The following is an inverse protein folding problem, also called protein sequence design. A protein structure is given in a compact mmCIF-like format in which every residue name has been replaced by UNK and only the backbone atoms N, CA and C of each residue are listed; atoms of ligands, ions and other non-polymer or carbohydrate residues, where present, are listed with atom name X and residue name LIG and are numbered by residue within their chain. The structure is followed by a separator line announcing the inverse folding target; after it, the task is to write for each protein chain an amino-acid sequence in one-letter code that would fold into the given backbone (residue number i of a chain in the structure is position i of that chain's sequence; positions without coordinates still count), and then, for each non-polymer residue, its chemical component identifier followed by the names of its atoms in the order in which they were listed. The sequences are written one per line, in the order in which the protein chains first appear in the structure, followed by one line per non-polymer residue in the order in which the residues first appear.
data_IF_993960587782
#
_entry.id   IF_993960587782
#
_cell.length_a   1.000
_cell.length_b   1.000
_cell.length_c   1.000
_cell.angle_alpha   90.00
_cell.angle_beta   90.00
_cell.angle_gamma   90.00
#
_symmetry.space_group_name_H-M   'P 1'
#
loop_
_entity.id
_entity.type
_entity.pdbx_description
1 polymer ?
#
# COMPACT_ATOMS: atom_id res chain seq x y z
N UNK A 1 14.04 -14.86 2.81
CA UNK A 1 13.88 -13.61 1.98
C UNK A 1 13.55 -12.69 2.98
N UNK A 2 14.53 -11.87 3.29
CA UNK A 2 14.44 -10.84 4.23
C UNK A 2 14.71 -9.29 3.23
N UNK A 3 15.07 -9.51 2.56
CA UNK A 3 14.61 -7.95 1.39
C UNK A 3 14.94 -8.38 -0.32
N UNK A 4 14.46 -7.63 -1.19
CA UNK A 4 14.40 -7.52 -3.06
C UNK A 4 14.72 -6.20 -2.86
N UNK A 5 15.72 -5.98 -4.20
CA UNK A 5 15.93 -4.41 -4.69
C UNK A 5 16.02 -4.62 -5.96
N UNK A 6 15.20 -3.61 -6.28
CA UNK A 6 15.48 -3.27 -7.74
C UNK A 6 16.48 -1.39 -7.57
N UNK A 7 17.44 -1.60 -8.25
CA UNK A 7 18.30 -0.62 -8.66
C UNK A 7 19.03 -0.20 -9.57
N UNK A 8 18.52 -1.20 -10.96
CA UNK A 8 19.11 -0.79 -12.54
C UNK A 8 18.52 0.25 -13.08
N UNK A 9 19.33 1.11 -13.79
CA UNK A 9 18.96 2.49 -14.40
C UNK A 9 17.93 1.82 -15.77
N UNK A 10 18.27 0.53 -16.44
CA UNK A 10 17.78 0.16 -17.47
C UNK A 10 17.06 -1.15 -17.54
N UNK A 11 16.82 -1.65 -16.56
CA UNK A 11 16.33 -2.93 -16.70
C UNK A 11 15.07 -3.12 -15.19
N UNK A 12 13.36 -3.63 -15.31
CA UNK A 12 12.73 -3.73 -14.68
C UNK A 12 13.20 -4.73 -14.03
N UNK A 13 12.72 -5.35 -12.74
CA UNK A 13 12.78 -6.38 -12.02
C UNK A 13 11.08 -7.32 -11.99
N UNK A 14 11.19 -8.21 -12.94
CA UNK A 14 9.76 -8.72 -12.40
C UNK A 14 9.74 -10.07 -11.52
N UNK A 15 9.08 -10.38 -10.52
CA UNK A 15 9.02 -11.19 -9.58
C UNK A 15 7.60 -11.98 -10.00
N UNK A 16 7.18 -13.32 -10.62
CA UNK A 16 6.30 -13.60 -11.39
C UNK A 16 5.92 -14.92 -10.01
N UNK A 17 6.70 -15.16 -9.75
CA UNK A 17 6.20 -16.44 -8.43
C UNK A 17 5.79 -15.74 -7.05
N UNK A 18 5.29 -16.34 -6.60
CA UNK A 18 4.61 -15.84 -5.05
C UNK A 18 6.08 -15.72 -4.07
N UNK A 19 6.09 -14.18 -3.34
CA UNK A 19 6.85 -13.95 -2.50
C UNK A 19 6.68 -14.27 -1.22
N UNK A 20 7.35 -15.71 -0.45
CA UNK A 20 6.92 -15.88 1.04
C UNK A 20 7.90 -14.98 1.64
N UNK A 21 6.67 -14.02 2.02
CA UNK A 21 7.49 -13.21 3.65
C UNK A 21 7.82 -13.58 4.95
N UNK A 22 8.89 -13.27 5.12
CA UNK A 22 9.92 -13.89 6.10
C UNK A 22 9.26 -13.23 7.64
N UNK A 23 9.23 -14.54 8.54
CA UNK A 23 8.46 -14.03 9.84
C UNK A 23 9.15 -12.58 10.42
N UNK A 24 10.48 -12.18 10.15
CA UNK A 24 11.24 -10.93 10.67
C UNK A 24 10.24 -9.82 9.79
N UNK A 25 9.83 -9.73 9.16
CA UNK A 25 9.62 -9.25 7.79
C UNK A 25 9.92 -9.22 6.27
N UNK A 26 10.00 -8.66 5.35
CA UNK A 26 10.55 -8.84 3.94
C UNK A 26 10.17 -7.24 3.37
N UNK A 27 11.30 -6.57 2.99
CA UNK A 27 11.25 -5.43 2.44
C UNK A 27 11.67 -5.33 0.76
N UNK A 28 10.98 -4.82 0.18
CA UNK A 28 10.49 -4.28 -1.38
C UNK A 28 11.16 -3.52 -1.67
N UNK A 29 12.22 -2.99 -1.96
CA UNK A 29 12.51 -1.35 -2.65
C UNK A 29 13.34 -1.16 -3.55
N UNK A 30 12.34 -0.21 -4.18
CA UNK A 30 12.83 0.43 -5.95
C UNK A 30 13.82 1.44 -5.41
N UNK A 31 15.11 1.23 -5.31
CA UNK A 31 16.33 2.49 -5.18
C UNK A 31 16.57 2.97 -6.15
N UNK A 32 15.72 2.99 -7.16
CA UNK A 32 16.31 3.56 -8.93
C UNK A 32 16.77 5.50 -8.49
N UNK A 33 17.36 5.64 -8.03
CA UNK A 33 16.97 7.53 -8.44
C UNK A 33 17.20 8.15 -9.73
N UNK A 34 17.41 7.58 -10.44
CA UNK A 34 17.30 8.23 -12.27
C UNK A 34 16.97 7.67 -13.22
N UNK A 35 16.73 6.61 -12.76
CA UNK A 35 16.47 5.55 -13.92
C UNK A 35 14.14 5.30 -14.56
N UNK A 36 14.62 4.26 -15.13
CA UNK A 36 12.77 4.35 -15.15
C UNK A 36 12.27 2.96 -14.78
N UNK A 37 13.33 2.11 -14.01
CA UNK A 37 12.92 0.57 -14.47
C UNK A 37 12.42 0.45 -12.73
N UNK A 38 10.73 -0.52 -13.33
CA UNK A 38 10.22 -0.88 -11.70
C UNK A 38 10.36 -2.13 -10.98
N UNK A 39 10.15 -2.07 -10.22
CA UNK A 39 9.99 -3.67 -9.38
C UNK A 39 8.54 -4.04 -8.97
N UNK A 40 8.23 -4.87 -10.27
CA UNK A 40 6.88 -5.53 -10.55
C UNK A 40 6.76 -6.72 -9.82
N UNK A 41 5.85 -7.10 -8.40
CA UNK A 41 5.54 -8.09 -8.47
C UNK A 41 3.84 -8.92 -8.99
N UNK A 42 4.21 -10.01 -9.31
CA UNK A 42 2.74 -10.68 -10.03
C UNK A 42 2.49 -12.14 -9.43
N UNK A 43 3.38 -12.29 -9.13
CA UNK A 43 2.84 -13.82 -8.00
C UNK A 43 2.48 -13.75 -6.91
N UNK A 44 2.49 -12.22 -6.56
CA UNK A 44 1.58 -11.74 -5.06
C UNK A 44 2.53 -12.66 -3.73
N UNK A 45 1.66 -12.72 -2.22
CA UNK A 45 2.74 -13.03 -1.18
C UNK A 45 1.79 -13.54 -0.80
N UNK A 46 2.42 -14.56 0.21
CA UNK A 46 2.33 -15.70 1.38
C UNK A 46 3.19 -15.36 2.70
N UNK A 47 3.06 -16.39 3.60
CA UNK A 47 4.10 -16.32 4.35
C UNK A 47 4.00 -15.68 6.03
N UNK A 48 4.37 -15.83 7.45
CA UNK A 48 4.34 -14.89 8.13
C UNK A 48 5.97 -13.82 8.31
N UNK A 49 4.59 -12.25 8.72
CA UNK A 49 5.77 -11.76 8.82
C UNK A 49 5.30 -10.44 7.92
N UNK A 50 5.65 -9.09 7.95
CA UNK A 50 5.12 -7.53 7.45
C UNK A 50 5.93 -7.64 6.27
N UNK A 51 4.92 -7.01 5.27
CA UNK A 51 5.78 -7.08 3.57
C UNK A 51 5.91 -5.04 3.65
N UNK A 52 7.05 -4.58 3.41
CA UNK A 52 7.52 -3.23 3.74
C UNK A 52 7.73 -2.87 1.87
N UNK A 53 7.28 -2.35 1.56
CA UNK A 53 7.26 -1.33 0.32
C UNK A 53 8.32 0.22 0.15
N UNK A 54 9.43 0.32 0.04
CA UNK A 54 10.14 1.09 -0.26
C UNK A 54 10.39 1.34 -1.43
N UNK A 55 9.84 2.17 -2.22
CA UNK A 55 9.88 2.89 -3.43
C UNK A 55 10.39 4.57 -2.98
N UNK A 56 12.00 3.77 -3.33
CA UNK A 56 12.99 4.63 -2.84
C UNK A 56 13.61 6.10 -3.96
N UNK A 57 13.21 5.42 -5.28
CA UNK A 57 13.02 6.19 -6.63
C UNK A 57 12.11 7.72 -6.62
N UNK A 58 12.01 8.27 -7.82
CA UNK A 58 11.28 8.96 -8.41
C UNK A 58 10.36 8.76 -9.07
N UNK A 59 10.08 7.09 -9.56
CA UNK A 59 9.94 6.40 -10.59
C UNK A 59 8.02 6.16 -10.16
N UNK A 60 6.86 6.91 -11.00
CA UNK A 60 5.96 6.46 -10.76
C UNK A 60 5.49 4.76 -10.78
N UNK A 61 5.08 4.67 -9.89
CA UNK A 61 4.71 3.32 -9.58
C UNK A 61 5.73 2.30 -9.31
N UNK A 62 6.71 2.61 -9.08
CA UNK A 62 8.41 1.90 -8.97
C UNK A 62 8.49 0.99 -8.33
N UNK A 63 7.40 0.67 -7.43
CA UNK A 63 7.00 -0.38 -7.08
C UNK A 63 5.71 -0.64 -7.25
N UNK A 64 4.85 -1.67 -8.07
CA UNK A 64 3.68 -1.92 -8.39
C UNK A 64 3.98 -3.59 -8.05
N UNK A 65 2.65 -4.39 -7.50
CA UNK A 65 2.18 -5.48 -7.01
C UNK A 65 0.62 -5.62 -7.97
N UNK A 66 0.98 -6.20 -8.43
CA UNK A 66 -0.99 -6.67 -9.61
C UNK A 66 -1.16 -8.24 -9.35
N UNK A 67 -1.94 -8.45 -9.90
CA UNK A 67 -1.82 -10.05 -10.47
C UNK A 67 -2.37 -11.03 -9.03
N UNK A 68 -1.42 -11.80 -8.69
CA UNK A 68 -2.00 -12.25 -7.56
C UNK A 68 -1.89 -11.67 -6.06
N UNK A 69 -2.41 -12.22 -5.25
CA UNK A 69 -3.37 -11.55 -4.09
C UNK A 69 -1.84 -12.04 -3.23
N UNK A 70 -1.58 -9.89 -2.09
CA UNK A 70 -1.02 -10.00 -1.37
C UNK A 70 -1.74 -10.35 -0.09
N UNK A 71 -0.88 -11.51 0.77
CA UNK A 71 -1.72 -12.58 1.75
C UNK A 71 -0.60 -13.37 2.69
N UNK A 72 0.28 -12.10 2.91
CA UNK A 72 1.49 -12.43 4.02
C UNK A 72 0.19 -12.22 5.47
N UNK A 73 0.77 -13.14 6.50
CA UNK A 73 0.33 -12.82 7.85
C UNK A 73 0.95 -12.09 8.31
N UNK A 74 0.31 -10.73 8.46
CA UNK A 74 1.24 -9.15 8.84
C UNK A 74 0.73 -8.19 8.51
N UNK A 75 1.27 -7.04 8.66
CA UNK A 75 0.85 -5.78 7.78
C UNK A 75 1.70 -5.25 6.49
N UNK A 76 1.69 -4.12 5.48
CA UNK A 76 1.68 -4.10 4.51
C UNK A 76 2.29 -2.79 4.77
N UNK A 77 3.19 -2.24 4.35
CA UNK A 77 3.59 -1.14 4.98
C UNK A 77 4.02 -0.44 3.25
N UNK A 78 3.85 0.66 3.40
CA UNK A 78 4.43 1.48 2.33
C UNK A 78 5.62 2.53 3.29
N UNK A 79 6.69 2.65 2.89
CA UNK A 79 7.52 3.38 4.05
C UNK A 79 9.25 3.96 3.01
N UNK A 80 8.65 3.99 1.73
CA UNK A 80 9.33 4.77 0.98
C UNK A 80 10.15 6.03 1.13
N UNK A 81 11.02 6.33 0.89
CA UNK A 81 11.50 7.82 0.76
C UNK A 81 12.11 8.66 -0.66
N UNK A 82 11.47 7.91 -1.46
CA UNK A 82 11.32 8.49 -2.92
C UNK A 82 10.01 9.63 -3.15
N UNK A 83 9.76 9.99 -4.19
CA UNK A 83 8.93 10.91 -4.71
C UNK A 83 7.74 9.78 -5.73
N UNK A 84 8.56 9.03 -6.40
CA UNK A 84 7.81 8.16 -7.20
C UNK A 84 6.59 7.39 -6.18
N UNK A 85 4.89 7.06 -6.42
CA UNK A 85 4.32 5.79 -5.59
C UNK A 85 4.60 4.69 -5.91
N UNK A 86 4.11 3.99 -4.82
CA UNK A 86 3.76 2.79 -4.79
C UNK A 86 2.37 2.02 -5.09
N UNK A 87 2.29 1.16 -6.14
CA UNK A 87 0.76 0.64 -6.30
C UNK A 87 0.71 -0.32 -6.01
N UNK A 88 -0.90 -0.97 -5.58
CA UNK A 88 -0.92 -2.03 -5.23
C UNK A 88 -2.71 -2.34 -5.52
N UNK A 89 -2.22 -3.12 -6.90
CA UNK A 89 -3.07 -3.24 -8.24
C UNK A 89 -4.30 -4.52 -7.53
N UNK A 90 -3.40 -5.74 -7.21
CA UNK A 90 -3.59 -6.96 -6.59
C UNK A 90 -4.48 -6.52 -5.36
N UNK A 91 -5.76 -7.58 -5.35
CA UNK A 91 -5.90 -8.17 -3.86
C UNK A 91 -4.97 -7.92 -2.76
N UNK A 92 -5.68 -7.49 -1.46
CA UNK A 92 -4.74 -7.53 -0.59
C UNK A 92 -5.80 -8.64 0.36
N UNK A 93 -5.29 -9.62 0.93
CA UNK A 93 -6.71 -10.63 1.13
C UNK A 93 -6.69 -10.45 2.93
N UNK A 94 -7.49 -11.34 2.88
CA UNK A 94 -7.92 -11.52 4.62
C UNK A 94 -6.79 -11.72 5.88
N UNK A 95 -5.78 -12.50 5.07
CA UNK A 95 -4.34 -12.67 6.15
C UNK A 95 -3.66 -11.74 6.47
N UNK A 96 -3.95 -10.28 5.94
CA UNK A 96 -3.21 -9.41 5.93
C UNK A 96 -4.01 -8.72 6.97
N UNK A 97 -3.24 -7.94 8.47
CA UNK A 97 -3.70 -7.69 9.86
C UNK A 97 -4.03 -6.53 9.75
N UNK A 98 -3.58 -5.67 8.51
CA UNK A 98 -4.05 -4.12 8.25
C UNK A 98 -2.77 -3.66 7.30
N UNK A 99 -2.86 -2.40 6.98
CA UNK A 99 -2.24 -1.35 5.55
C UNK A 99 -1.88 -0.26 6.36
N UNK A 100 -0.76 0.01 5.85
CA UNK A 100 -0.32 1.31 6.85
C UNK A 100 0.91 1.96 5.56
N UNK A 101 0.26 3.21 5.10
CA UNK A 101 1.11 4.57 4.38
C UNK A 101 1.75 5.11 5.72
N UNK A 102 3.50 4.76 5.40
CA UNK A 102 3.70 5.71 6.59
C UNK A 102 5.26 6.57 6.01
N UNK A 103 4.99 6.56 4.33
CA UNK A 103 6.24 7.48 3.72
C UNK A 103 5.55 9.01 3.49
N UNK A 104 6.37 10.00 3.63
CA UNK A 104 6.18 11.16 3.72
C UNK A 104 5.94 11.88 1.99
N UNK A 105 6.85 10.97 1.35
CA UNK A 105 7.05 11.68 -0.08
C UNK A 105 6.84 10.82 -1.10
N UNK A 106 6.20 9.10 -0.96
CA UNK A 106 5.86 8.23 -1.92
C UNK A 106 4.67 7.58 -1.11
N UNK A 107 3.68 7.66 -2.58
CA UNK A 107 2.04 7.83 -2.00
C UNK A 107 1.96 6.64 -2.34
N UNK A 108 1.14 6.29 -1.39
CA UNK A 108 0.66 4.37 -1.86
C UNK A 108 -0.47 4.71 -2.27
N UNK A 109 -0.89 3.90 -3.71
CA UNK A 109 -2.26 3.89 -4.15
C UNK A 109 -2.48 2.18 -4.22
N UNK A 110 -4.12 2.53 -3.34
CA UNK A 110 -4.90 0.91 -3.52
C UNK A 110 -5.91 1.22 -4.97
N UNK A 111 -5.94 0.17 -5.79
CA UNK A 111 -6.95 0.08 -6.56
C UNK A 111 -7.48 -1.35 -6.82
N UNK A 112 -6.84 -2.34 -5.91
CA UNK A 112 -7.50 -3.53 -5.54
C UNK A 112 -8.65 -3.54 -5.14
N UNK A 113 -9.97 -4.43 -5.22
CA UNK A 113 -10.54 -4.96 -4.53
C UNK A 113 -10.52 -5.36 -3.45
N UNK A 114 -10.29 -5.14 -1.85
CA UNK A 114 -9.24 -5.85 -0.84
C UNK A 114 -9.92 -6.57 0.00
N UNK A 115 -9.61 -7.11 0.72
CA UNK A 115 -10.61 -8.01 1.48
C UNK A 115 -9.81 -8.86 2.92
N UNK A 116 -9.03 -7.59 3.39
CA UNK A 116 -8.85 -7.62 4.99
C UNK A 116 -9.86 -6.76 5.64
N UNK A 117 -9.08 -7.17 6.79
CA UNK A 117 -10.36 -6.69 8.09
C UNK A 117 -9.28 -6.06 8.86
N UNK A 118 -8.34 -6.24 8.70
CA UNK A 118 -7.70 -4.89 9.74
C UNK A 118 -7.49 -2.78 9.53
N UNK A 119 -6.97 -2.72 10.41
CA UNK A 119 -7.46 -1.16 10.23
C UNK A 119 -6.60 -0.41 8.83
N UNK A 120 -6.60 0.46 8.75
CA UNK A 120 -5.85 1.56 8.02
C UNK A 120 -5.09 2.63 8.03
N UNK A 121 -3.76 2.78 8.24
CA UNK A 121 -3.07 3.77 9.47
C UNK A 121 -2.89 4.60 8.30
N UNK A 122 -2.47 5.71 8.34
CA UNK A 122 -1.95 6.73 7.57
C UNK A 122 -1.25 7.92 8.68
N UNK A 123 0.37 7.56 8.62
CA UNK A 123 0.76 8.30 9.85
C UNK A 123 2.02 9.73 8.99
N UNK A 124 2.11 9.11 7.52
CA UNK A 124 2.66 10.58 6.92
C UNK A 124 2.32 10.05 5.48
N UNK A 125 2.18 10.95 4.84
CA UNK A 125 2.15 11.30 3.26
C UNK A 125 0.87 10.76 2.96
N UNK A 126 0.88 10.53 1.77
CA UNK A 126 -0.71 10.27 1.07
C UNK A 126 -0.70 8.63 0.66
N UNK A 127 -1.98 8.49 1.12
CA UNK A 127 -2.79 7.38 0.64
C UNK A 127 -3.94 7.30 -0.56
N UNK A 128 -3.52 7.01 -1.87
CA UNK A 128 -4.49 7.60 -2.69
C UNK A 128 -5.75 6.46 -3.28
N UNK A 129 -6.94 6.27 -3.30
CA UNK A 129 -7.97 5.48 -3.34
C UNK A 129 -8.65 6.13 -5.00
N UNK A 130 -7.97 5.55 -5.78
CA UNK A 130 -9.33 5.99 -7.29
C UNK A 130 -10.02 5.50 -7.76
N UNK A 131 -10.77 4.41 -6.66
CA UNK A 131 -11.92 3.78 -6.87
C UNK A 131 -12.95 3.89 -6.00
N UNK A 132 -13.78 3.35 -5.22
CA UNK A 132 -14.63 3.07 -4.14
C UNK A 132 -14.18 2.91 -2.84
N UNK A 133 -14.69 3.31 -1.61
CA UNK A 133 -14.51 3.17 -0.66
C UNK A 133 -15.95 2.27 -0.37
N UNK A 134 -15.70 1.05 -0.29
CA UNK A 134 -17.31 0.40 -0.04
C UNK A 134 -17.04 0.17 1.31
N UNK A 135 -18.28 0.67 1.95
CA UNK A 135 -18.92 0.46 3.44
C UNK A 135 -19.58 -1.13 3.73
N UNK A 136 -19.98 -1.57 2.76
CA UNK A 136 -21.00 -1.84 3.20
C UNK A 136 -20.53 -3.97 2.13
N UNK A 137 -19.65 -3.56 1.25
CA UNK A 137 -19.09 -4.90 0.61
C UNK A 137 -17.51 -4.76 0.52
N UNK A 138 -16.40 -5.52 0.10
CA UNK A 138 -15.28 -5.18 -0.15
C UNK A 138 -14.78 -4.21 -1.26
N UNK A 139 -14.00 -3.16 -0.84
CA UNK A 139 -13.36 -2.02 -1.54
C UNK A 139 -12.27 -1.47 -1.78
N UNK A 140 -11.59 -0.89 -1.79
CA UNK A 140 -10.58 -0.24 -1.85
C UNK A 140 -9.69 -0.21 -0.64
N UNK A 141 -10.34 -0.53 0.62
CA UNK A 141 -9.75 -0.23 1.99
C UNK A 141 -10.40 -1.21 2.47
N UNK A 142 -10.84 -2.64 1.86
CA UNK A 142 -11.35 -3.74 2.71
C UNK A 142 -12.44 -3.83 3.20
N UNK A 143 -12.68 -4.83 4.10
CA UNK A 143 -14.27 -5.16 4.82
C UNK A 143 -14.19 -5.53 6.23
N UNK A 144 -14.60 -4.37 6.53
CA UNK A 144 -14.91 -4.43 8.09
C UNK A 144 -14.62 -3.53 9.09
N UNK A 145 -15.31 -3.33 10.16
CA UNK A 145 -15.58 -2.43 11.07
C UNK A 145 -14.21 -1.17 11.57
N UNK A 146 -13.62 -1.64 11.22
CA UNK A 146 -11.77 -1.56 11.71
C UNK A 146 -11.41 0.63 11.32
N UNK A 147 -11.07 1.02 12.13
CA UNK A 147 -10.95 2.30 12.30
C UNK A 147 -10.07 3.22 10.85
N UNK A 148 -10.41 3.79 9.93
CA UNK A 148 -9.31 4.75 8.79
C UNK A 148 -8.40 5.28 10.00
N UNK A 149 -7.16 5.54 10.67
CA UNK A 149 -6.47 6.35 11.63
C UNK A 149 -5.67 6.94 11.05
N UNK A 150 -5.76 8.46 11.07
CA UNK A 150 -4.94 9.15 10.21
C UNK A 150 -4.02 10.25 11.20
N UNK A 151 -3.01 9.95 11.18
CA UNK A 151 -1.95 10.88 12.28
C UNK A 151 -0.81 11.48 10.97
N UNK A 152 0.09 11.98 12.14
CA UNK A 152 1.13 12.81 11.45
C UNK A 152 1.42 13.73 10.63
N UNK A 153 -0.15 14.04 10.02
CA UNK A 153 -0.05 14.93 8.83
C UNK A 153 -0.27 14.43 7.48
N UNK A 154 -0.96 12.71 7.98
CA UNK A 154 -1.57 12.00 6.64
C UNK A 154 -2.65 11.94 5.82
N UNK A 155 -2.80 12.13 4.78
CA UNK A 155 -3.79 12.20 3.78
C UNK A 155 -4.14 10.79 3.24
N UNK A 156 -5.80 11.19 3.60
CA UNK A 156 -6.20 9.77 2.56
C UNK A 156 -7.08 10.91 1.74
N UNK A 157 -6.37 10.26 0.23
CA UNK A 157 -7.03 11.19 -1.03
C UNK A 157 -7.52 10.37 -1.70
N UNK A 158 -8.93 10.45 -2.07
CA UNK A 158 -10.09 9.41 -2.87
C UNK A 158 -10.68 10.16 -4.13
N UNK A 159 -11.36 9.82 -4.96
CA UNK A 159 -11.74 10.30 -6.26
C UNK A 159 -12.73 9.55 -6.54
N UNK A 160 -13.46 8.84 -6.20
CA UNK A 160 -14.93 7.83 -6.54
C UNK A 160 -15.99 8.53 -6.25
N UNK A 161 -16.98 8.51 -7.00
CA UNK A 161 -18.11 8.65 -6.93
C UNK A 161 -18.87 8.00 -5.60
N UNK A 162 -19.28 8.94 -4.35
CA UNK A 162 -20.32 8.00 -3.44
C UNK A 162 -19.50 7.17 -2.74
N UNK A 163 -18.30 7.80 -1.58
CA UNK A 163 -17.72 8.00 -0.80
C UNK A 163 -18.18 8.41 1.15
N UNK A 164 -19.34 6.81 1.16
CA UNK A 164 -20.04 6.96 2.86
C UNK A 164 -18.45 6.49 3.49
N UNK A 165 -18.41 7.26 4.68
CA UNK A 165 -16.82 7.09 5.40
C UNK A 165 -18.30 6.50 7.06
N UNK A 166 -17.96 5.14 6.92
CA UNK A 166 -18.80 4.14 7.73
C UNK A 166 -18.14 3.69 9.01
N UNK A 167 -17.16 4.57 8.84
CA UNK A 167 -16.04 4.11 9.46
C UNK A 167 -15.26 4.82 10.60
N UNK A 168 -14.98 5.47 11.86
CA UNK A 168 -14.18 6.30 12.74
C UNK A 168 -13.25 6.81 11.92
N UNK A 169 -13.33 8.22 11.68
CA UNK A 169 -11.83 8.57 10.57
C UNK A 169 -11.51 9.13 12.07
N UNK A 170 -10.40 8.97 12.79
CA UNK A 170 -9.69 9.36 13.85
C UNK A 170 -8.74 10.25 12.99
N UNK A 171 -9.43 11.42 13.19
CA UNK A 171 -8.24 12.45 12.58
C UNK A 171 -7.29 12.97 13.81
N UNK A 172 -5.83 13.05 13.75
CA UNK A 172 -5.15 13.36 14.92
C UNK A 172 -4.89 14.96 14.16
N UNK A 173 -5.30 16.41 14.63
CA UNK A 173 -5.06 17.22 14.53
C UNK A 173 -4.10 17.79 13.17
N UNK A 174 -4.63 18.71 11.90
CA UNK A 174 -3.84 19.16 10.82
C UNK A 174 -4.13 19.51 9.38
N UNK A 175 -5.30 18.62 9.15
CA UNK A 175 -5.51 19.01 7.63
C UNK A 175 -6.88 18.12 7.42
N UNK A 176 -7.80 18.87 6.63
CA UNK A 176 -8.73 17.98 5.74
C UNK A 176 -10.40 17.95 6.88
N UNK A 177 -10.84 18.73 7.06
CA UNK A 177 -12.84 18.09 6.77
C UNK A 177 -13.03 17.83 5.88
N UNK A 178 -13.65 16.42 6.41
CA UNK A 178 -14.21 15.36 5.51
C UNK A 178 -15.80 15.77 5.74
N UNK A 179 -16.27 16.66 4.30
CA UNK A 179 -17.33 17.83 4.55
C UNK A 179 -18.43 16.51 3.51
N UNK A 180 -19.90 16.31 4.41
CA UNK A 180 -20.58 15.58 3.76
C UNK A 180 -21.36 16.65 2.62
#
# INVERSE_FOLDING_TARGET
MTSVTENSGTSALTISGPITVNAAGTTLTNANASGSSLLTVSGGTTGAGNLILDNNSAIADGITISGASVNNTGTVTNSGTGTGSTLISAVIGANVTGVTQNSATSALTLSGTNTYTGGTTISAGTLHIPGSIAVSTAGNLGNTAAAVTITGGGILDYTGAGGSFGLPVNTTSGIGEVTN
#
